data_IF_577559806536
#
_entry.id   IF_577559806536
#
_cell.length_a   1.000
_cell.length_b   1.000
_cell.length_c   1.000
_cell.angle_alpha   90.00
_cell.angle_beta   90.00
_cell.angle_gamma   90.00
#
_symmetry.space_group_name_H-M   'P 1'
#
loop_
_entity.id
_entity.type
_entity.pdbx_description
1 polymer ?
#
# COMPACT_ATOMS: atom_id res chain seq x y z
N UNK A 1 9.81 -0.69 -14.63
CA UNK A 1 9.49 0.47 -13.50
C UNK A 1 10.09 1.39 -13.84
N UNK A 2 9.58 2.55 -13.16
CA UNK A 2 10.19 3.99 -12.87
C UNK A 2 11.46 4.04 -12.74
N UNK A 3 12.66 5.03 -12.90
CA UNK A 3 13.64 5.43 -12.65
C UNK A 3 13.66 5.97 -11.21
N UNK A 4 14.49 5.97 -10.70
CA UNK A 4 14.88 6.58 -9.15
C UNK A 4 14.21 5.66 -7.94
N UNK A 5 13.79 4.23 -7.95
CA UNK A 5 13.32 3.29 -7.11
C UNK A 5 15.18 2.90 -6.45
N UNK A 6 14.70 2.34 -5.67
CA UNK A 6 16.00 1.60 -4.67
C UNK A 6 16.76 0.62 -5.51
N UNK A 7 17.90 0.66 -5.78
CA UNK A 7 18.70 -0.30 -6.53
C UNK A 7 18.82 -2.00 -6.23
N UNK A 8 18.11 -1.69 -5.10
CA UNK A 8 17.77 -3.43 -4.22
C UNK A 8 16.82 -3.75 -5.03
N UNK A 9 15.92 -3.23 -5.19
CA UNK A 9 14.57 -3.41 -6.16
C UNK A 9 15.18 -4.39 -7.12
N UNK A 10 15.39 -3.29 -8.07
CA UNK A 10 16.29 -3.91 -8.99
C UNK A 10 16.99 -5.16 -9.03
N UNK A 11 17.79 -5.34 -8.35
CA UNK A 11 18.72 -6.33 -7.88
C UNK A 11 18.27 -7.79 -7.81
N UNK A 12 16.85 -7.26 -6.49
CA UNK A 12 16.14 -8.52 -6.50
C UNK A 12 15.43 -9.27 -7.52
N UNK A 13 14.55 -8.30 -7.76
CA UNK A 13 14.21 -9.20 -9.48
C UNK A 13 15.12 -9.54 -10.12
N UNK A 14 15.94 -8.90 -10.54
CA UNK A 14 16.96 -9.82 -11.25
C UNK A 14 17.62 -10.87 -11.20
N UNK A 15 17.41 -11.13 -9.50
CA UNK A 15 17.99 -12.42 -9.06
C UNK A 15 17.11 -13.38 -8.85
N UNK A 16 15.67 -13.21 -9.27
CA UNK A 16 14.70 -14.07 -9.63
C UNK A 16 14.79 -14.54 -11.02
N UNK A 17 15.25 -13.54 -12.42
CA UNK A 17 15.45 -13.73 -13.70
C UNK A 17 14.88 -13.27 -14.37
N UNK A 18 13.76 -11.96 -13.33
CA UNK A 18 13.60 -10.52 -14.52
C UNK A 18 14.37 -9.88 -15.20
N UNK A 19 13.53 -9.34 -16.34
CA UNK A 19 14.24 -8.77 -17.09
C UNK A 19 13.82 -7.29 -16.30
N UNK A 20 14.53 -6.58 -16.25
CA UNK A 20 13.93 -4.79 -15.66
C UNK A 20 14.30 -3.85 -16.65
N UNK A 21 13.11 -3.07 -17.15
CA UNK A 21 13.00 -2.16 -17.54
C UNK A 21 12.95 -0.97 -16.50
N UNK A 22 13.63 0.20 -16.74
CA UNK A 22 13.64 1.33 -15.76
C UNK A 22 13.38 2.55 -17.08
N UNK A 23 12.44 2.98 -16.99
CA UNK A 23 12.00 4.01 -17.71
C UNK A 23 12.42 5.54 -17.16
N UNK A 24 12.76 6.24 -18.30
CA UNK A 24 12.84 8.07 -18.00
C UNK A 24 11.56 8.68 -18.02
N UNK A 25 11.36 8.99 -16.38
CA UNK A 25 9.77 10.03 -16.44
C UNK A 25 9.83 11.31 -16.76
N UNK A 26 8.97 11.90 -17.92
CA UNK A 26 8.85 13.28 -18.22
C UNK A 26 8.77 13.64 -17.40
N UNK A 27 9.72 14.79 -16.94
CA UNK A 27 9.93 15.89 -16.12
C UNK A 27 10.27 16.03 -14.51
N UNK A 28 11.12 14.54 -14.72
CA UNK A 28 11.80 14.47 -13.23
C UNK A 28 12.86 15.21 -13.27
N UNK A 29 12.98 16.14 -12.01
CA UNK A 29 14.21 17.06 -11.42
C UNK A 29 14.87 15.79 -10.92
N UNK A 30 16.45 15.56 -10.84
CA UNK A 30 16.90 14.34 -10.17
C UNK A 30 16.44 14.71 -8.31
N UNK A 31 15.83 13.67 -7.92
CA UNK A 31 15.37 13.39 -6.90
C UNK A 31 13.55 13.23 -6.19
N UNK A 32 13.34 13.61 -7.08
CA UNK A 32 11.66 13.25 -6.93
C UNK A 32 10.55 12.44 -7.96
N UNK A 33 10.72 11.07 -7.01
CA UNK A 33 10.18 9.96 -7.23
C UNK A 33 8.81 9.55 -6.57
N UNK A 34 8.05 10.43 -7.18
CA UNK A 34 6.69 10.43 -6.50
C UNK A 34 5.61 11.19 -7.45
N UNK A 35 4.46 10.60 -7.51
CA UNK A 35 3.48 11.24 -8.62
C UNK A 35 2.17 10.15 -9.23
N UNK A 36 1.45 10.58 -9.15
CA UNK A 36 0.42 10.18 -10.50
C UNK A 36 0.66 10.39 -11.94
N UNK A 37 1.93 11.23 -12.50
CA UNK A 37 2.14 11.22 -13.39
C UNK A 37 3.05 9.69 -14.15
N UNK A 38 4.24 9.85 -13.21
CA UNK A 38 5.00 9.00 -13.32
C UNK A 38 4.58 7.22 -13.25
N UNK A 39 3.57 6.77 -12.69
CA UNK A 39 2.48 5.58 -12.38
C UNK A 39 1.76 5.91 -14.23
N UNK A 40 1.29 6.78 -14.88
CA UNK A 40 0.56 6.83 -15.96
C UNK A 40 1.95 6.41 -17.13
N UNK A 41 2.99 7.17 -17.22
CA UNK A 41 4.05 6.74 -18.18
C UNK A 41 4.32 5.16 -17.94
N UNK A 42 4.64 4.40 -17.02
CA UNK A 42 4.44 3.12 -17.01
C UNK A 42 3.40 2.69 -17.45
N UNK A 43 2.03 2.79 -17.47
CA UNK A 43 1.36 1.92 -17.18
C UNK A 43 0.82 2.32 -18.65
N UNK A 44 1.11 3.58 -19.40
CA UNK A 44 1.20 3.61 -20.90
C UNK A 44 2.30 2.44 -21.63
N UNK A 45 3.66 2.81 -21.25
CA UNK A 45 4.13 1.67 -21.55
C UNK A 45 4.22 -0.10 -21.15
N UNK A 46 3.17 -0.01 -20.12
CA UNK A 46 3.12 -1.93 -20.28
C UNK A 46 1.60 -2.31 -20.50
N UNK A 47 0.97 -1.08 -21.48
CA UNK A 47 -0.07 -1.24 -22.40
C UNK A 47 0.29 -1.71 -23.70
N UNK A 48 1.23 -0.55 -23.89
CA UNK A 48 2.24 -0.74 -25.36
C UNK A 48 2.90 -1.95 -25.64
N UNK A 49 3.79 -2.49 -24.73
CA UNK A 49 4.11 -4.24 -24.58
C UNK A 49 3.05 -4.59 -24.55
N UNK A 50 1.89 -5.14 -23.77
CA UNK A 50 1.24 -6.15 -24.05
C UNK A 50 0.26 -6.43 -25.68
N UNK A 51 0.29 -4.94 -25.76
CA UNK A 51 -1.03 -4.78 -27.61
C UNK A 51 0.90 -5.55 -28.40
N UNK A 52 1.92 -5.12 -28.43
CA UNK A 52 2.77 -5.51 -29.29
C UNK A 52 3.19 -6.92 -29.30
N UNK A 53 2.73 -7.47 -28.20
CA UNK A 53 3.48 -8.92 -27.90
C UNK A 53 2.19 -10.25 -27.15
N UNK A 54 1.37 -10.70 -27.88
CA UNK A 54 0.55 -11.47 -27.67
C UNK A 54 0.92 -12.72 -26.61
N UNK A 55 1.75 -12.84 -26.32
CA UNK A 55 2.57 -13.60 -24.89
C UNK A 55 2.88 -12.62 -23.68
N UNK A 56 2.46 -11.63 -23.96
CA UNK A 56 2.76 -10.33 -22.54
C UNK A 56 1.32 -10.66 -21.89
N UNK A 57 1.22 -10.87 -20.68
CA UNK A 57 0.41 -10.41 -19.68
C UNK A 57 0.23 -9.30 -18.86
N UNK A 58 -0.12 -8.02 -18.76
CA UNK A 58 -0.13 -6.77 -17.68
C UNK A 58 -0.80 -7.59 -16.82
N UNK A 59 -0.18 -7.28 -15.33
CA UNK A 59 -0.99 -7.73 -14.04
C UNK A 59 -2.06 -6.64 -13.92
N UNK A 60 -2.28 -4.89 -14.28
CA UNK A 60 -2.89 -4.10 -13.90
C UNK A 60 -3.23 -4.03 -12.44
N UNK A 61 -2.27 -3.83 -11.55
CA UNK A 61 -2.30 -4.03 -9.80
C UNK A 61 -3.24 -2.84 -9.63
N UNK A 62 -3.54 -2.00 -10.15
CA UNK A 62 -4.35 -0.54 -9.88
C UNK A 62 -5.65 -1.18 -9.89
N UNK A 63 -5.84 -2.02 -11.18
CA UNK A 63 -7.31 -2.30 -11.49
C UNK A 63 -8.43 -3.86 -11.41
N UNK A 64 -6.76 -4.75 -11.42
CA UNK A 64 -7.52 -6.21 -11.32
C UNK A 64 -7.93 -6.22 -10.24
N UNK A 65 -9.00 -7.06 -10.07
CA UNK A 65 -10.01 -7.52 -9.10
C UNK A 65 -9.26 -8.32 -8.10
N UNK A 66 -8.18 -9.49 -8.62
CA UNK A 66 -7.29 -10.31 -8.34
C UNK A 66 -6.54 -9.39 -6.77
N UNK A 67 -6.12 -8.53 -7.62
CA UNK A 67 -5.57 -7.89 -5.86
C UNK A 67 -6.36 -7.88 -4.90
N UNK A 68 -7.70 -7.28 -5.12
CA UNK A 68 -8.62 -7.09 -4.06
C UNK A 68 -9.26 -8.55 -3.44
N UNK A 69 -9.22 -9.49 -4.41
CA UNK A 69 -9.93 -10.79 -3.84
C UNK A 69 -8.35 -11.80 -3.42
N UNK A 70 -7.25 -11.78 -3.40
CA UNK A 70 -6.20 -11.97 -2.82
C UNK A 70 -6.12 -12.11 -1.28
N UNK A 71 -6.81 -10.59 -1.03
CA UNK A 71 -6.59 -9.99 0.31
C UNK A 71 -8.19 -10.37 0.94
N UNK A 72 -8.86 -11.01 0.53
CA UNK A 72 -9.84 -11.31 1.06
C UNK A 72 -9.33 -12.56 1.70
N UNK A 73 -8.84 -13.60 1.42
CA UNK A 73 -8.08 -14.69 2.81
C UNK A 73 -7.58 -14.29 3.25
N UNK A 74 -6.61 -13.18 3.35
CA UNK A 74 -5.87 -12.19 4.29
C UNK A 74 -6.94 -11.68 5.85
N UNK A 75 -8.01 -11.46 5.21
CA UNK A 75 -8.81 -11.25 6.22
C UNK A 75 -9.52 -12.50 7.21
N UNK A 76 -9.66 -13.57 6.28
CA UNK A 76 -10.46 -14.91 6.43
C UNK A 76 -9.34 -15.12 8.03
N UNK A 77 -8.06 -15.37 7.08
CA UNK A 77 -6.86 -15.74 8.05
C UNK A 77 -6.89 -14.52 9.44
N UNK A 78 -7.05 -13.28 9.57
CA UNK A 78 -7.08 -12.56 10.76
C UNK A 78 -7.85 -13.05 11.63
N UNK A 79 -9.15 -13.16 10.88
CA UNK A 79 -10.37 -13.37 11.65
C UNK A 79 -9.86 -14.74 12.53
N UNK A 80 -9.32 -15.95 11.61
CA UNK A 80 -9.24 -17.41 12.69
C UNK A 80 -8.43 -17.20 13.88
N UNK A 81 -7.18 -16.42 13.19
CA UNK A 81 -6.33 -16.64 14.05
C UNK A 81 -6.49 -15.56 15.61
N UNK A 82 -7.37 -14.71 15.19
CA UNK A 82 -7.77 -14.13 16.44
C UNK A 82 -8.90 -14.50 16.82
N UNK A 83 -9.66 -15.56 16.88
CA UNK A 83 -10.75 -15.81 17.10
C UNK A 83 -12.25 -14.90 16.88
N UNK A 84 -12.15 -14.26 16.10
CA UNK A 84 -13.08 -13.01 15.58
C UNK A 84 -13.27 -11.93 16.64
N UNK A 85 -11.56 -11.73 17.09
CA UNK A 85 -11.34 -10.55 18.36
C UNK A 85 -10.74 -9.58 17.56
N UNK A 86 -11.43 -8.77 16.77
CA UNK A 86 -10.44 -7.74 15.83
C UNK A 86 -12.09 -6.49 15.92
N UNK A 87 -11.38 -5.31 16.90
CA UNK A 87 -12.34 -3.92 16.89
C UNK A 87 -11.69 -3.20 15.86
N UNK A 88 -10.47 -3.48 15.25
CA UNK A 88 -9.90 -2.59 14.20
C UNK A 88 -8.88 -2.91 13.13
N UNK A 89 -9.06 -2.60 12.10
CA UNK A 89 -8.03 -3.07 11.03
C UNK A 89 -7.41 -1.67 10.40
N UNK A 90 -6.09 -1.83 10.36
CA UNK A 90 -5.33 -0.60 9.86
C UNK A 90 -4.58 -0.86 8.37
N UNK A 91 -4.26 -0.27 7.52
CA UNK A 91 -3.87 0.06 6.91
C UNK A 91 -3.45 0.96 5.51
N UNK A 92 -2.19 1.30 5.47
CA UNK A 92 -1.76 2.19 4.18
C UNK A 92 -2.37 1.64 2.68
N UNK A 93 -2.45 2.89 2.02
CA UNK A 93 -3.29 3.13 1.19
C UNK A 93 -2.30 3.55 -0.42
N UNK A 94 -1.69 2.34 -0.79
CA UNK A 94 -1.37 2.18 -2.01
C UNK A 94 -2.14 2.28 -3.14
N UNK A 95 -2.63 1.24 -3.34
CA UNK A 95 -3.74 0.81 -4.71
C UNK A 95 -5.07 0.41 -4.04
N UNK A 96 -5.06 0.03 -2.83
CA UNK A 96 -6.17 0.10 -2.09
C UNK A 96 -6.30 -1.78 -1.79
N UNK A 97 -5.71 -2.77 -2.70
CA UNK A 97 -6.10 -4.24 -2.79
C UNK A 97 -6.12 -4.38 -1.48
N UNK A 98 -5.13 -4.23 -0.35
CA UNK A 98 -5.12 -4.82 0.79
C UNK A 98 -6.23 -4.36 1.73
N UNK A 99 -5.99 -2.93 1.73
CA UNK A 99 -7.09 -2.58 3.22
C UNK A 99 -8.95 -2.62 2.67
N UNK A 100 -8.72 -2.98 1.23
CA UNK A 100 -10.34 -3.28 0.85
C UNK A 100 -10.43 -4.81 0.70
N UNK A 101 -10.02 -5.56 0.29
CA UNK A 101 -9.83 -7.36 0.34
C UNK A 101 -10.04 -7.34 2.10
N UNK A 102 -9.30 -7.15 2.91
CA UNK A 102 -9.32 -7.29 4.13
C UNK A 102 -10.57 -6.91 5.09
N UNK A 103 -10.88 -5.52 4.45
CA UNK A 103 -11.99 -4.83 4.83
C UNK A 103 -13.44 -5.76 5.03
N UNK A 104 -13.53 -6.22 3.43
CA UNK A 104 -14.84 -6.79 2.81
C UNK A 104 -14.68 -7.96 3.58
N UNK A 105 -13.68 -8.72 3.74
CA UNK A 105 -13.52 -9.96 4.75
C UNK A 105 -14.15 -10.28 6.26
N UNK A 106 -13.66 -9.08 6.84
CA UNK A 106 -14.04 -8.36 8.29
C UNK A 106 -15.36 -7.76 8.47
N UNK A 107 -15.34 -7.37 7.75
CA UNK A 107 -17.04 -6.69 7.91
C UNK A 107 -17.84 -7.73 7.67
N UNK A 108 -18.15 -8.85 6.66
CA UNK A 108 -18.78 -9.97 6.70
C UNK A 108 -19.27 -10.67 7.94
N UNK A 109 -18.13 -10.44 8.91
CA UNK A 109 -17.68 -11.85 9.91
C UNK A 109 -17.96 -10.71 11.61
N UNK A 110 -17.75 -9.84 11.08
CA UNK A 110 -17.84 -8.30 11.96
C UNK A 110 -18.50 -7.04 11.75
N UNK A 111 -19.52 -7.01 11.80
CA UNK A 111 -20.15 -6.02 10.72
C UNK A 111 -19.40 -4.25 11.52
N UNK A 112 -19.10 -4.51 12.91
CA UNK A 112 -19.01 -3.27 13.69
C UNK A 112 -17.46 -3.11 13.50
N UNK A 113 -16.28 -3.94 12.82
CA UNK A 113 -14.52 -3.48 12.89
C UNK A 113 -14.96 -2.04 12.47
N UNK A 114 -13.99 -1.92 12.86
CA UNK A 114 -13.15 -0.03 12.39
C UNK A 114 -12.15 -0.19 11.62
N UNK A 115 -12.85 0.26 10.05
CA UNK A 115 -11.74 0.31 9.00
C UNK A 115 -10.62 1.61 9.10
N UNK A 116 -9.70 1.69 8.98
CA UNK A 116 -8.60 2.91 9.21
C UNK A 116 -7.80 2.81 8.05
N UNK A 117 -8.13 3.92 6.69
CA UNK A 117 -6.63 3.71 5.88
C UNK A 117 -5.53 4.79 6.57
N UNK A 118 -4.46 4.34 6.55
CA UNK A 118 -3.08 5.46 6.02
C UNK A 118 -3.06 5.89 5.00
N UNK A 119 -2.53 7.27 4.75
CA UNK A 119 -2.15 7.94 3.44
C UNK A 119 -0.83 8.63 3.84
N UNK A 120 0.28 8.99 2.80
CA UNK A 120 1.04 9.81 3.28
C UNK A 120 0.48 10.93 3.62
N UNK A 121 1.19 12.22 4.73
CA UNK A 121 0.73 13.31 5.15
C UNK A 121 1.01 14.71 4.04
N UNK A 122 2.26 13.71 2.84
CA UNK A 122 2.17 14.59 2.16
C UNK A 122 1.45 14.09 0.33
N UNK A 123 0.37 13.81 0.49
CA UNK A 123 -0.24 13.22 -0.14
C UNK A 123 -0.79 14.10 -1.50
N UNK A 124 -0.46 14.25 -2.61
CA UNK A 124 -1.11 15.58 -3.21
C UNK A 124 -2.49 15.23 -3.55
N UNK A 125 -2.98 14.00 -3.84
CA UNK A 125 -4.60 14.10 -3.71
C UNK A 125 -5.11 13.24 -2.21
N UNK A 126 -5.17 13.98 -1.39
CA UNK A 126 -5.60 13.39 0.25
C UNK A 126 -6.55 12.92 0.17
N UNK A 127 -6.89 11.36 0.72
CA UNK A 127 -8.23 10.99 0.49
C UNK A 127 -9.00 11.29 1.49
N UNK A 128 -7.84 11.94 2.60
CA UNK A 128 -8.97 12.18 4.63
C UNK A 128 -9.58 13.43 3.82
N UNK A 129 -9.21 14.14 2.54
CA UNK A 129 -10.16 15.63 2.70
C UNK A 129 -10.91 15.01 0.96
N UNK A 130 -11.48 14.42 1.14
CA UNK A 130 -12.62 13.75 0.28
C UNK A 130 -12.13 13.57 -1.25
N UNK A 131 -11.00 13.15 -1.60
CA UNK A 131 -10.71 13.01 -3.02
C UNK A 131 -10.48 11.98 -3.15
N UNK A 132 -11.74 11.31 -3.96
CA UNK A 132 -12.10 9.78 -4.00
C UNK A 132 -11.98 9.32 -5.70
N UNK A 133 -11.07 10.08 -6.06
CA UNK A 133 -10.06 10.04 -7.54
C UNK A 133 -8.89 10.57 -7.69
N UNK A 134 -7.91 9.31 -7.60
CA UNK A 134 -6.57 9.83 -7.61
C UNK A 134 -6.14 9.86 -9.13
N UNK A 135 -5.70 10.97 -9.14
CA UNK A 135 -5.38 10.50 -11.36
C UNK A 135 -4.40 9.30 -11.11
N UNK A 136 -4.35 8.60 -12.33
CA UNK A 136 -3.38 7.15 -12.69
C UNK A 136 -3.54 5.99 -11.62
N UNK A 137 -5.01 6.51 -11.08
CA UNK A 137 -4.89 5.16 -10.09
C UNK A 137 -6.32 4.16 -10.69
N UNK A 138 -6.85 4.32 -11.97
CA UNK A 138 -7.80 4.00 -12.65
C UNK A 138 -6.67 3.40 -13.96
N UNK A 139 -7.10 2.22 -14.66
CA UNK A 139 -7.19 2.13 -16.23
C UNK A 139 -8.21 2.37 -16.94
N UNK A 140 -8.11 2.47 -18.01
CA UNK A 140 -9.27 2.74 -19.33
C UNK A 140 -10.09 1.45 -19.33
N UNK A 141 -9.62 0.66 -18.93
CA UNK A 141 -10.76 -0.68 -19.38
C UNK A 141 -11.20 -0.99 -17.66
N UNK A 142 -10.54 -0.43 -16.63
CA UNK A 142 -11.51 -0.43 -15.10
C UNK A 142 -11.85 0.43 -14.71
N UNK A 143 -12.45 0.72 -13.71
CA UNK A 143 -12.23 1.71 -12.44
C UNK A 143 -10.92 1.35 -11.60
N UNK A 144 -10.76 1.75 -10.91
CA UNK A 144 -9.61 2.11 -9.90
C UNK A 144 -9.91 1.40 -8.62
N UNK A 145 -9.03 0.34 -8.11
CA UNK A 145 -9.82 -0.39 -6.60
C UNK A 145 -9.76 0.94 -5.49
N UNK A 146 -9.04 2.06 -5.94
CA UNK A 146 -8.91 2.62 -4.76
C UNK A 146 -10.53 3.60 -4.93
N UNK A 147 -11.06 3.93 -6.13
CA UNK A 147 -12.19 4.68 -6.38
C UNK A 147 -13.40 4.21 -5.97
N UNK A 148 -13.51 2.39 -6.16
CA UNK A 148 -14.30 1.58 -5.83
C UNK A 148 -14.28 1.36 -4.53
N UNK A 149 -13.31 0.98 -3.91
CA UNK A 149 -12.88 0.96 -1.88
C UNK A 149 -13.75 2.09 -1.62
N UNK A 150 -13.59 3.22 -1.80
CA UNK A 150 -14.19 4.38 -1.31
C UNK A 150 -15.77 5.15 -1.49
N UNK A 151 -15.68 4.08 -2.77
CA UNK A 151 -17.53 4.69 -3.26
C UNK A 151 -18.31 3.31 -2.61
N UNK A 152 -17.77 2.37 -1.90
CA UNK A 152 -18.11 1.43 -1.32
C UNK A 152 -18.73 2.11 0.08
N UNK A 153 -17.79 2.81 0.72
CA UNK A 153 -18.31 3.20 2.07
C UNK A 153 -17.61 2.07 3.22
N UNK A 154 -16.42 1.17 2.72
CA UNK A 154 -16.18 0.28 3.86
C UNK A 154 -15.17 0.64 4.20
N UNK A 155 -14.53 1.82 4.32
CA UNK A 155 -13.45 2.36 4.62
C UNK A 155 -14.16 3.20 5.79
N UNK A 156 -14.07 2.94 7.36
CA UNK A 156 -14.63 3.97 8.46
C UNK A 156 -13.65 5.91 8.13
N UNK A 157 -12.52 5.89 7.97
CA UNK A 157 -12.06 7.13 7.90
C UNK A 157 -10.52 6.62 7.31
N UNK A 158 -9.67 8.15 6.59
CA UNK A 158 -8.03 7.72 6.43
C UNK A 158 -7.44 9.06 7.23
N UNK A 159 -6.60 8.74 7.51
CA UNK A 159 -5.26 9.49 8.58
C UNK A 159 -4.11 9.63 7.75
N UNK A 160 -3.53 10.76 8.04
CA UNK A 160 -2.39 11.12 7.16
C UNK A 160 -1.25 10.40 8.31
N UNK A 161 -0.36 10.07 7.86
CA UNK A 161 0.65 9.74 8.49
C UNK A 161 2.39 10.31 7.90
N UNK A 162 3.35 11.10 8.86
CA UNK A 162 3.99 12.06 8.07
C UNK A 162 5.53 10.84 7.70
N UNK A 163 5.85 11.07 6.88
CA UNK A 163 7.37 9.98 6.24
C UNK A 163 8.08 9.72 7.82
N UNK A 164 8.65 11.02 8.41
CA UNK A 164 9.47 11.19 9.65
C UNK A 164 8.76 10.21 10.69
N UNK A 165 7.44 9.89 11.11
CA UNK A 165 6.48 9.05 12.25
C UNK A 165 6.56 7.76 11.41
N UNK A 166 6.43 7.70 10.10
CA UNK A 166 6.72 6.23 9.46
C UNK A 166 8.08 5.59 9.44
N UNK A 167 8.85 6.27 9.46
CA UNK A 167 10.38 5.86 9.56
C UNK A 167 10.88 5.48 10.68
N UNK A 168 10.64 6.52 11.97
CA UNK A 168 10.91 6.30 13.23
C UNK A 168 10.31 5.23 14.09
N UNK A 169 9.30 5.04 13.60
CA UNK A 169 8.27 3.65 13.67
C UNK A 169 8.70 2.08 13.10
N UNK A 170 9.10 2.20 12.31
CA UNK A 170 10.32 1.01 11.41
C UNK A 170 10.93 0.87 12.08
N UNK A 171 11.97 2.11 12.56
CA UNK A 171 13.22 1.65 13.17
C UNK A 171 13.12 1.48 14.99
N UNK A 172 12.09 2.12 15.13
CA UNK A 172 11.78 1.07 16.44
C UNK A 172 11.10 -0.40 16.29
N UNK A 173 10.31 -0.65 15.58
CA UNK A 173 10.02 -2.18 15.11
C UNK A 173 11.28 -2.94 14.95
N UNK A 174 12.12 -2.65 14.46
CA UNK A 174 13.65 -3.12 14.06
C UNK A 174 14.50 -3.73 15.63
N UNK A 175 14.36 -2.52 16.16
CA UNK A 175 15.35 -2.09 17.59
C UNK A 175 14.69 -2.83 18.60
N UNK A 176 13.21 -2.92 18.96
CA UNK A 176 12.77 -2.79 20.29
C UNK A 176 11.55 -4.34 20.03
N UNK A 177 10.84 -4.53 18.67
CA UNK A 177 10.51 -5.87 18.56
C UNK A 177 11.22 -7.26 17.75
N UNK A 178 12.49 -6.59 16.79
CA UNK A 178 13.50 -7.67 15.50
C UNK A 178 12.53 -7.48 14.73
N UNK A 179 11.97 -6.92 14.66
CA UNK A 179 11.11 -7.02 12.98
C UNK A 179 11.42 -5.87 11.78
N UNK A 180 12.30 -6.56 10.91
CA UNK A 180 13.25 -5.91 10.21
C UNK A 180 11.95 -5.89 8.65
N UNK A 181 11.94 -4.91 8.99
CA UNK A 181 10.10 -4.27 8.30
C UNK A 181 10.34 -2.87 7.60
N UNK A 182 10.22 -2.47 6.45
CA UNK A 182 10.15 -1.33 5.62
C UNK A 182 8.96 -0.42 6.31
N UNK A 183 9.13 1.07 5.35
CA UNK A 183 8.47 2.21 5.80
C UNK A 183 7.01 2.46 6.04
N UNK A 184 6.24 1.66 5.22
CA UNK A 184 4.61 1.56 5.20
C UNK A 184 4.60 0.59 6.30
N UNK A 185 4.74 -0.44 6.49
CA UNK A 185 4.58 -1.31 8.17
C UNK A 185 4.86 -0.20 9.21
N UNK A 186 5.86 0.57 8.81
CA UNK A 186 6.36 1.87 10.27
C UNK A 186 4.93 2.50 10.43
N UNK A 187 4.24 2.97 9.06
CA UNK A 187 3.16 3.93 8.89
C UNK A 187 1.90 3.20 9.60
N UNK A 188 1.74 2.08 9.29
CA UNK A 188 0.57 0.49 9.66
C UNK A 188 0.84 1.05 11.17
N UNK A 189 1.94 0.64 11.73
CA UNK A 189 2.00 0.23 12.89
C UNK A 189 1.99 1.80 14.18
N UNK A 190 2.40 2.78 13.30
CA UNK A 190 2.46 3.65 13.78
C UNK A 190 0.85 4.42 13.94
N UNK A 191 0.01 4.31 13.05
CA UNK A 191 -1.50 4.78 12.98
C UNK A 191 -2.38 3.27 14.05
N UNK A 192 -2.10 2.16 13.44
CA UNK A 192 -2.84 1.04 14.32
C UNK A 192 -2.48 1.39 16.26
N UNK A 193 -1.19 1.96 16.72
CA UNK A 193 -1.04 1.98 18.23
C UNK A 193 -1.89 3.68 18.75
N UNK A 194 -1.80 4.54 17.59
CA UNK A 194 -2.93 5.09 17.84
C UNK A 194 -4.37 5.43 17.84
N UNK A 195 -5.22 4.66 17.00
CA UNK A 195 -6.36 3.55 16.96
C UNK A 195 -6.09 3.22 18.38
N UNK A 196 -5.51 2.26 18.59
CA UNK A 196 -5.66 1.29 20.07
C UNK A 196 -5.85 2.40 21.23
N UNK A 197 -5.00 3.25 21.31
CA UNK A 197 -5.28 4.39 22.23
C UNK A 197 -6.49 4.66 22.65
N UNK A 198 -7.35 4.93 21.25
CA UNK A 198 -8.39 5.75 21.13
C UNK A 198 -9.76 4.64 21.71
N UNK A 199 -9.37 3.84 21.33
CA UNK A 199 -10.25 2.48 21.45
C UNK A 199 -10.34 2.17 23.20
N UNK A 200 -8.94 2.23 23.27
CA UNK A 200 -8.65 2.22 24.99
C UNK A 200 -8.45 0.44 25.43
N UNK A 201 -7.82 -0.01 26.44
CA UNK A 201 -7.88 -1.34 27.13
C UNK A 201 -8.50 -2.53 26.57
N UNK A 202 -8.09 -3.24 26.37
CA UNK A 202 -8.98 -4.72 26.24
C UNK A 202 -9.54 -4.67 24.38
N UNK A 203 -8.80 -3.83 23.82
CA UNK A 203 -9.21 -4.16 22.06
C UNK A 203 -8.16 -4.12 21.31
N UNK A 204 -8.38 -4.85 20.21
CA UNK A 204 -7.58 -5.47 19.40
C UNK A 204 -7.54 -4.97 18.27
N UNK A 205 -6.52 -4.19 17.69
CA UNK A 205 -6.23 -3.76 16.63
C UNK A 205 -5.43 -4.19 15.76
N UNK A 206 -5.61 -4.79 14.33
CA UNK A 206 -4.69 -5.24 13.73
C UNK A 206 -4.20 -4.71 12.48
N UNK A 207 -3.36 -4.84 12.36
CA UNK A 207 -2.28 -4.43 11.24
C UNK A 207 -1.61 -4.76 10.04
N UNK A 208 -0.91 -5.08 8.73
CA UNK A 208 0.08 -5.63 8.80
C UNK A 208 1.31 -5.34 8.41
N UNK A 209 2.07 -5.82 7.75
CA UNK A 209 3.57 -5.46 7.81
C UNK A 209 4.11 -5.82 5.97
N UNK A 210 3.62 -4.69 5.18
CA UNK A 210 4.04 -5.59 3.59
C UNK A 210 4.73 -5.91 3.26
N UNK A 211 5.95 -5.27 3.63
CA UNK A 211 7.35 -5.78 2.98
C UNK A 211 8.68 -5.55 3.57
N UNK A 212 9.55 -6.01 3.40
CA UNK A 212 11.32 -6.33 4.52
C UNK A 212 11.90 -4.67 4.33
N UNK A 213 12.84 -4.25 4.77
CA UNK A 213 13.62 -3.33 5.17
C UNK A 213 14.73 -3.49 3.90
N UNK A 214 15.24 -4.41 3.93
CA UNK A 214 15.99 -4.81 2.32
C UNK A 214 15.91 -4.23 1.47
N UNK A 215 14.65 -3.42 1.11
CA UNK A 215 14.92 -3.07 -0.24
C UNK A 215 14.80 -1.68 -0.31
N UNK A 216 15.76 -1.00 1.06
CA UNK A 216 15.94 0.25 1.40
C UNK A 216 16.67 0.52 1.80
N UNK A 217 17.05 -0.06 1.70
CA UNK A 217 19.14 0.28 2.47
C UNK A 217 19.70 0.87 2.01
N UNK A 218 19.94 1.80 0.60
CA UNK A 218 20.52 2.58 -0.22
C UNK A 218 19.35 4.22 0.36
N UNK A 219 18.07 4.19 0.86
CA UNK A 219 17.91 5.37 1.09
C UNK A 219 18.59 5.78 2.96
N UNK A 220 18.70 6.96 2.33
CA UNK A 220 20.38 7.79 2.92
C UNK A 220 19.05 8.10 4.30
N UNK A 221 17.93 8.24 4.65
CA UNK A 221 17.10 8.61 5.82
C UNK A 221 16.83 6.97 6.65
N UNK A 222 17.72 6.07 6.01
CA UNK A 222 18.03 4.59 6.95
C UNK A 222 19.30 4.23 7.13
N UNK A 223 20.46 4.83 7.34
CA UNK A 223 21.84 4.65 7.39
C UNK A 223 21.96 5.46 8.12
N UNK A 224 21.80 6.60 9.20
CA UNK A 224 22.22 7.14 10.30
C UNK A 224 21.53 6.58 11.53
#
# INVERSE_FOLDING_TARGET
MPEGMTPERVKIMESYGAKVHQLKLRGSSEGSVAGAEVEIDTRIKCLEVERSNPRTWWARQFSNPSNTKAHLRTGEEIYEQLDGKVDAFVASIGVGGTLYGVAQALRKRIPGVLIVGAEPASARYPLSEGYTRVPGTSDDVCGGIIEEMLNSGIVDRVEKVGNDQAIAMSDRLVREEGLFCGISSGANVYLAVKVAKQLGPGKSVVTVLPDHRDRYLSEKKYTT
#
